data_IF_359121969850
#
_entry.id   IF_359121969850
#
_cell.length_a   1.000
_cell.length_b   1.000
_cell.length_c   1.000
_cell.angle_alpha   90.00
_cell.angle_beta   90.00
_cell.angle_gamma   90.00
#
_symmetry.space_group_name_H-M   'P 1'
#
loop_
_entity.id
_entity.type
_entity.pdbx_description
1 polymer ?
#
# COMPACT_ATOMS: atom_id res chain seq x y z
N UNK A 1 11.70 7.63 -9.95
CA UNK A 1 10.83 6.18 -10.62
C UNK A 1 9.27 6.54 -10.45
N UNK A 2 8.50 6.70 -11.11
CA UNK A 2 7.32 6.72 -11.09
C UNK A 2 6.30 5.19 -11.25
N UNK A 3 5.60 5.02 -10.04
CA UNK A 3 4.74 3.73 -10.61
C UNK A 3 4.30 3.61 -11.16
N UNK A 4 3.49 2.46 -12.38
CA UNK A 4 2.39 2.53 -13.06
C UNK A 4 1.35 2.16 -12.30
N UNK A 5 0.07 3.35 -12.37
CA UNK A 5 -0.96 3.82 -11.49
C UNK A 5 -2.26 3.54 -12.61
N UNK A 6 -2.83 2.04 -12.77
CA UNK A 6 -4.22 2.73 -13.22
C UNK A 6 -5.12 3.90 -12.97
N UNK A 7 -5.57 4.11 -14.06
CA UNK A 7 -6.26 5.24 -13.96
C UNK A 7 -7.69 5.04 -14.68
N UNK A 8 -8.43 3.80 -14.25
CA UNK A 8 -9.49 3.40 -15.04
C UNK A 8 -10.78 3.64 -13.80
N UNK A 9 -9.89 4.05 -12.77
CA UNK A 9 -11.05 4.80 -11.58
C UNK A 9 -11.02 5.97 -11.21
N UNK A 10 -10.42 6.63 -11.94
CA UNK A 10 -10.24 8.24 -11.54
C UNK A 10 -11.10 9.47 -11.07
N UNK A 11 -12.30 9.18 -11.47
CA UNK A 11 -13.22 10.04 -11.18
C UNK A 11 -14.45 10.16 -9.63
N UNK A 12 -13.66 9.32 -8.61
CA UNK A 12 -14.43 8.95 -7.88
C UNK A 12 -13.85 9.49 -6.80
N UNK A 13 -14.64 10.84 -6.09
CA UNK A 13 -14.12 11.18 -4.51
C UNK A 13 -12.48 11.44 -4.82
N UNK A 14 -12.01 12.25 -5.87
CA UNK A 14 -10.78 13.04 -6.36
C UNK A 14 -10.63 14.40 -5.48
N UNK A 15 -11.33 14.77 -5.27
CA UNK A 15 -11.83 15.88 -4.35
C UNK A 15 -11.55 15.57 -2.39
N UNK A 16 -11.41 14.52 -2.06
CA UNK A 16 -11.71 14.29 -0.65
C UNK A 16 -10.98 13.23 -0.37
N UNK A 17 -10.53 12.17 -1.33
CA UNK A 17 -9.35 10.86 -0.98
C UNK A 17 -8.53 10.90 -2.27
N UNK A 18 -7.21 10.80 -2.18
CA UNK A 18 -5.85 10.04 -2.76
C UNK A 18 -6.00 8.80 -2.90
N UNK A 19 -6.22 7.71 -4.02
CA UNK A 19 -6.23 6.13 -3.97
C UNK A 19 -5.36 6.02 -5.66
N UNK A 20 -5.63 4.65 -5.67
CA UNK A 20 -4.54 4.11 -6.76
C UNK A 20 -4.61 2.73 -6.67
N UNK A 21 -4.76 1.98 -8.03
CA UNK A 21 -4.02 0.87 -8.25
C UNK A 21 -2.96 1.02 -8.97
N UNK A 22 -2.01 -0.34 -8.42
CA UNK A 22 -0.75 -0.15 -9.01
C UNK A 22 -0.18 -1.32 -9.55
N UNK A 23 -0.13 -1.32 -10.91
CA UNK A 23 0.58 -2.56 -11.31
C UNK A 23 2.01 -3.05 -10.80
N UNK A 24 2.55 -3.83 -11.48
CA UNK A 24 4.17 -4.17 -11.30
C UNK A 24 5.43 -3.34 -11.74
N UNK A 25 5.09 -2.32 -12.52
CA UNK A 25 5.96 -1.53 -12.75
C UNK A 25 6.15 -0.71 -12.37
N UNK A 26 7.78 0.18 -12.57
CA UNK A 26 8.03 1.44 -11.74
C UNK A 26 9.15 1.35 -10.04
N UNK A 27 9.02 -0.28 -9.98
CA UNK A 27 9.66 -0.29 -8.43
C UNK A 27 11.28 -0.92 -8.89
N UNK A 28 12.17 -1.49 -7.89
CA UNK A 28 13.55 -1.65 -7.63
C UNK A 28 13.57 -3.25 -7.72
N UNK A 29 12.93 -4.38 -7.39
CA UNK A 29 12.66 -5.39 -6.67
C UNK A 29 13.32 -6.17 -8.08
N UNK A 30 13.60 -7.55 -8.16
CA UNK A 30 14.17 -7.96 -9.04
C UNK A 30 13.42 -9.69 -9.24
N UNK A 31 14.24 -10.42 -10.22
CA UNK A 31 13.78 -11.97 -10.36
C UNK A 31 12.15 -12.01 -10.33
N UNK A 32 11.75 -12.71 -9.29
CA UNK A 32 10.37 -12.72 -9.19
C UNK A 32 9.55 -12.36 -8.72
N UNK A 33 9.89 -11.02 -8.42
CA UNK A 33 9.20 -9.57 -7.57
C UNK A 33 9.57 -8.40 -8.53
N UNK A 34 9.98 -8.60 -9.90
CA UNK A 34 10.60 -7.33 -10.48
C UNK A 34 8.84 -7.13 -10.54
N UNK A 35 8.31 -5.38 -10.58
CA UNK A 35 9.43 -4.49 -10.37
C UNK A 35 9.02 -3.82 -9.10
N UNK A 36 7.63 -3.56 -9.01
CA UNK A 36 7.29 -2.61 -7.70
C UNK A 36 6.36 -3.97 -6.48
N UNK A 37 7.13 -4.44 -6.16
CA UNK A 37 6.68 -5.50 -4.81
C UNK A 37 7.01 -4.77 -3.56
N UNK A 38 5.11 -4.54 -3.27
CA UNK A 38 5.26 -3.91 -1.81
C UNK A 38 4.66 -5.15 -0.74
N UNK A 39 4.78 -5.88 -1.11
CA UNK A 39 4.42 -7.11 -0.10
C UNK A 39 5.59 -7.56 0.82
N UNK A 40 5.56 -6.64 2.20
CA UNK A 40 6.71 -7.36 2.91
C UNK A 40 6.41 -8.25 3.63
N UNK A 41 5.64 -9.98 3.68
CA UNK A 41 5.45 -10.75 3.52
C UNK A 41 5.88 -11.74 2.88
N UNK A 42 6.03 -11.10 1.49
CA UNK A 42 7.07 -12.26 0.83
C UNK A 42 8.24 -12.45 0.77
N UNK A 43 9.31 -13.14 0.12
CA UNK A 43 10.59 -13.95 0.37
C UNK A 43 11.32 -12.38 -0.32
N UNK A 44 11.11 -11.36 -0.89
CA UNK A 44 11.68 -10.42 -1.58
C UNK A 44 12.99 -9.98 -0.61
N UNK A 45 13.08 -8.90 -0.98
CA UNK A 45 14.61 -8.39 0.00
C UNK A 45 13.87 -6.95 0.16
N UNK A 46 13.99 -7.08 2.02
CA UNK A 46 13.35 -5.81 2.90
C UNK A 46 13.31 -4.69 2.35
N UNK A 47 14.84 -4.30 1.96
CA UNK A 47 14.94 -2.97 1.58
C UNK A 47 13.88 -1.79 0.35
N UNK A 48 14.23 -3.23 -0.76
CA UNK A 48 13.20 -3.19 -2.08
C UNK A 48 12.09 -3.02 -1.93
N UNK A 49 11.18 -3.82 -1.16
CA UNK A 49 10.10 -3.38 -0.21
C UNK A 49 10.17 -2.16 -0.05
N UNK A 50 10.61 -2.07 0.93
CA UNK A 50 10.66 -0.73 1.62
C UNK A 50 10.76 0.66 0.26
N UNK A 51 11.96 0.62 -0.60
CA UNK A 51 11.71 1.67 -1.29
C UNK A 51 10.75 1.49 -2.47
N UNK A 52 9.86 0.69 -2.69
CA UNK A 52 9.06 0.35 -4.04
C UNK A 52 7.65 1.13 -2.91
N UNK A 53 7.23 0.87 -1.55
CA UNK A 53 6.52 1.51 -0.65
C UNK A 53 6.50 3.06 -0.80
N UNK A 54 7.77 3.17 -0.73
CA UNK A 54 8.35 4.94 -0.33
C UNK A 54 7.84 5.41 -2.17
N UNK A 55 7.93 4.49 -2.85
CA UNK A 55 7.24 4.94 -4.62
C UNK A 55 5.99 5.33 -4.59
N UNK A 56 5.31 4.46 -3.81
CA UNK A 56 3.70 3.86 -3.92
C UNK A 56 2.93 5.34 -2.51
N UNK A 57 4.06 5.55 -1.84
CA UNK A 57 3.61 6.75 -0.73
C UNK A 57 3.56 8.06 -1.63
N UNK A 58 4.74 8.30 -2.16
CA UNK A 58 5.11 9.38 -3.37
C UNK A 58 3.84 9.72 -4.20
N UNK A 59 3.70 8.65 -4.65
CA UNK A 59 2.25 9.44 -5.63
C UNK A 59 0.92 9.14 -5.34
N UNK A 60 0.71 8.66 -3.95
CA UNK A 60 -0.57 8.81 -3.50
C UNK A 60 -0.14 10.29 -2.78
N UNK A 61 0.92 11.14 -2.43
CA UNK A 61 0.75 12.80 -1.99
C UNK A 61 0.78 12.50 -0.56
N UNK A 62 1.63 11.31 0.04
CA UNK A 62 1.28 10.73 1.06
C UNK A 62 3.22 11.01 1.82
N UNK A 63 4.47 11.14 1.11
CA UNK A 63 5.78 11.16 0.95
C UNK A 63 6.05 11.11 2.85
N UNK A 64 6.72 10.14 3.24
CA UNK A 64 7.43 9.93 4.06
C UNK A 64 6.40 9.53 5.36
N UNK A 65 5.01 9.10 4.96
CA UNK A 65 3.84 8.36 5.41
C UNK A 65 3.88 6.58 5.37
N UNK A 66 3.76 6.24 6.68
CA UNK A 66 3.87 4.58 6.21
C UNK A 66 2.48 4.43 5.99
N UNK A 67 2.44 3.83 4.58
CA UNK A 67 1.36 3.26 4.22
C UNK A 67 0.50 2.01 5.37
N UNK A 68 -0.29 1.86 6.12
CA UNK A 68 -1.17 0.77 6.64
C UNK A 68 -1.38 -0.81 6.15
N UNK A 69 -1.47 -1.81 5.85
CA UNK A 69 -1.81 -2.88 4.95
C UNK A 69 -1.70 -3.93 6.46
N UNK A 70 -2.65 -4.37 6.32
CA UNK A 70 -3.33 -5.45 7.19
C UNK A 70 -2.39 -6.42 7.24
N UNK A 71 -2.40 -7.78 8.11
CA UNK A 71 -2.32 -9.15 7.90
C UNK A 71 -3.31 -9.71 7.33
N UNK A 72 -2.78 -9.93 5.65
CA UNK A 72 -4.38 -10.67 5.19
C UNK A 72 -4.48 -12.17 4.95
N UNK A 73 -5.69 -12.97 5.63
CA UNK A 73 -5.54 -14.21 6.21
C UNK A 73 -6.90 -14.90 4.94
N UNK A 74 -7.48 -13.50 4.11
CA UNK A 74 -8.34 -14.54 3.16
C UNK A 74 -10.11 -14.74 4.19
N UNK A 75 -10.34 -13.59 4.94
CA UNK A 75 -11.23 -13.49 6.10
C UNK A 75 -12.20 -12.06 5.13
N UNK A 76 -13.57 -12.00 5.89
CA UNK A 76 -14.65 -11.06 5.77
C UNK A 76 -14.22 -9.66 6.99
N UNK A 77 -13.24 -9.98 7.83
CA UNK A 77 -13.15 -9.20 8.62
C UNK A 77 -12.39 -7.50 8.16
N UNK A 78 -13.00 -6.69 8.67
CA UNK A 78 -12.65 -5.39 8.33
C UNK A 78 -12.37 -4.17 9.81
N UNK A 79 -10.66 -3.91 9.58
CA UNK A 79 -10.57 -3.26 10.77
C UNK A 79 -10.25 -2.04 10.81
N UNK A 80 -11.20 -1.29 11.51
CA UNK A 80 -10.78 0.60 12.31
C UNK A 80 -9.72 0.74 12.27
N UNK A 81 -8.66 1.48 11.61
CA UNK A 81 -7.56 1.95 12.09
C UNK A 81 -7.56 3.32 12.66
N UNK A 82 -6.91 4.23 13.19
CA UNK A 82 -7.00 5.65 13.44
C UNK A 82 -5.53 6.10 13.80
N UNK A 83 -4.15 5.41 13.26
CA UNK A 83 -3.05 5.49 13.35
C UNK A 83 -2.64 4.88 12.78
N UNK A 84 -1.20 4.34 12.63
CA UNK A 84 -0.10 3.68 11.81
C UNK A 84 0.44 2.92 12.39
N UNK A 85 0.64 1.30 12.31
CA UNK A 85 0.96 0.56 13.03
C UNK A 85 2.53 -0.31 12.93
N UNK A 86 3.17 -0.45 13.73
CA UNK A 86 4.52 -1.50 13.22
C UNK A 86 4.23 -2.74 12.29
N UNK A 87 5.39 -3.27 11.47
CA UNK A 87 4.80 -4.48 11.01
C UNK A 87 4.60 -5.80 11.61
N UNK A 88 4.81 -5.94 13.00
CA UNK A 88 4.90 -6.98 13.66
C UNK A 88 2.89 -6.15 14.38
N UNK A 89 2.62 -5.48 14.70
CA UNK A 89 1.37 -4.82 15.11
C UNK A 89 0.34 -4.96 13.76
N UNK A 90 0.64 -5.23 12.85
CA UNK A 90 -0.48 -5.75 11.85
C UNK A 90 -1.82 -6.29 12.47
N UNK A 91 -2.99 -5.51 12.38
CA UNK A 91 -4.09 -6.33 12.81
C UNK A 91 -4.09 -7.23 11.73
N UNK A 92 -4.84 -8.41 12.35
CA UNK A 92 -5.46 -9.60 11.35
C UNK A 92 -6.24 -9.06 10.85
N UNK A 93 -6.83 -9.63 9.36
CA UNK A 93 -8.13 -8.97 8.78
C UNK A 93 -7.41 -8.97 6.92
N UNK A 94 -8.94 -8.51 6.02
CA UNK A 94 -8.84 -8.41 4.89
C UNK A 94 -9.27 -6.47 4.38
N UNK A 95 -9.85 -6.44 5.09
CA UNK A 95 -9.87 -4.76 4.80
C UNK A 95 -9.20 -3.72 5.87
N UNK A 96 -9.21 -2.66 5.87
CA UNK A 96 -9.15 -1.46 6.30
C UNK A 96 -10.04 -0.59 6.27
N UNK A 97 -10.23 0.45 7.14
CA UNK A 97 -11.16 1.74 7.39
C UNK A 97 -10.28 2.51 8.04
N UNK A 98 -10.43 3.62 7.76
CA UNK A 98 -10.24 4.99 8.57
C UNK A 98 -11.39 5.95 8.82
N UNK A 99 -11.12 7.19 9.46
CA UNK A 99 -11.70 8.37 9.37
C UNK A 99 -10.62 9.27 9.61
N UNK A 100 -9.31 9.23 9.52
CA UNK A 100 -8.23 9.95 9.87
C UNK A 100 -7.65 10.65 8.71
N UNK A 101 -7.85 11.30 8.39
CA UNK A 101 -7.06 12.18 7.57
C UNK A 101 -5.86 12.13 7.12
N UNK A 102 -5.33 11.91 6.33
CA UNK A 102 -3.80 11.73 5.75
C UNK A 102 -3.09 10.21 6.56
N UNK A 103 -3.94 9.30 6.61
CA UNK A 103 -3.69 8.13 7.21
C UNK A 103 -3.56 7.13 6.05
N UNK A 104 -2.42 6.56 5.17
CA UNK A 104 -2.68 5.90 3.89
C UNK A 104 -3.17 4.70 4.44
N UNK A 105 -4.31 3.83 3.83
CA UNK A 105 -4.27 2.28 3.88
C UNK A 105 -4.25 1.88 2.42
N UNK A 106 -3.57 0.48 2.74
CA UNK A 106 -3.61 -0.55 1.21
C UNK A 106 -4.02 -1.85 1.53
N UNK A 107 -4.45 -2.51 0.32
CA UNK A 107 -4.16 -3.83 0.61
C UNK A 107 -3.78 -4.75 -0.57
N UNK A 108 -3.12 -5.65 -0.57
CA UNK A 108 -2.32 -6.23 -1.16
C UNK A 108 -3.02 -7.54 -1.77
N UNK A 109 -2.64 -7.75 -3.57
CA UNK A 109 -3.67 -8.83 -4.30
C UNK A 109 -2.28 -9.46 -5.30
#
# INVERSE_FOLDING_TARGET
>A
MQAFKDNAFSSACADVASYGFYGREGGVSTGLYASLNCARGSNDVRESIEFNRSIVAKDMGCEGAEISTPWQCHTADCMLINQPYTQDARPVGDALVTDVAGLPIAILT
#
